data_IF_359301501319
#
_entry.id   IF_359301501319
#
_cell.length_a   1.000
_cell.length_b   1.000
_cell.length_c   1.000
_cell.angle_alpha   90.00
_cell.angle_beta   90.00
_cell.angle_gamma   90.00
#
_symmetry.space_group_name_H-M   'P 1'
#
loop_
_entity.id
_entity.type
_entity.pdbx_description
1 polymer ?
#
# COMPACT_ATOMS: atom_id res chain seq x y z
N UNK A 1 19.32 -42.16 16.87
CA UNK A 1 20.51 -41.13 16.38
C UNK A 1 20.25 -40.97 14.92
N UNK A 2 19.68 -39.73 14.84
CA UNK A 2 19.64 -39.02 13.62
C UNK A 2 18.93 -39.42 12.23
N UNK A 3 17.48 -39.22 12.42
CA UNK A 3 16.88 -39.34 11.20
C UNK A 3 16.67 -38.15 10.38
N UNK A 4 17.35 -37.74 9.47
CA UNK A 4 17.06 -36.50 8.10
C UNK A 4 15.60 -36.06 8.27
N UNK A 5 15.89 -34.38 8.44
CA UNK A 5 14.47 -33.97 8.11
C UNK A 5 14.70 -33.72 6.82
N UNK A 6 13.94 -33.91 5.71
CA UNK A 6 13.61 -33.79 4.51
C UNK A 6 12.63 -32.55 4.73
N UNK A 7 13.11 -31.22 4.44
CA UNK A 7 12.22 -30.29 4.15
C UNK A 7 11.53 -30.19 3.21
N UNK A 8 10.08 -30.36 3.45
CA UNK A 8 9.09 -30.31 2.24
C UNK A 8 8.75 -28.79 1.48
N UNK A 9 9.32 -28.20 0.37
CA UNK A 9 9.15 -27.68 -0.29
C UNK A 9 7.60 -27.96 -0.73
N UNK A 10 7.08 -27.29 -0.51
CA UNK A 10 5.43 -27.52 -0.72
C UNK A 10 5.58 -26.39 -2.34
N UNK A 11 5.28 -27.19 -3.50
CA UNK A 11 5.02 -26.40 -4.60
C UNK A 11 3.98 -26.27 -4.76
N UNK A 12 3.28 -24.94 -4.77
CA UNK A 12 2.23 -23.87 -4.67
C UNK A 12 1.95 -24.89 -6.43
N UNK A 13 0.76 -25.65 -6.02
CA UNK A 13 0.29 -25.94 -7.20
C UNK A 13 -1.17 -25.33 -7.39
N UNK A 14 -1.02 -24.85 -9.17
CA UNK A 14 -1.93 -23.59 -9.67
C UNK A 14 -3.27 -24.08 -8.94
N UNK A 15 -3.76 -23.34 -8.18
CA UNK A 15 -5.40 -23.76 -7.49
C UNK A 15 -6.09 -22.67 -9.11
N UNK A 16 -6.31 -23.84 -9.90
CA UNK A 16 -7.54 -23.53 -10.82
C UNK A 16 -8.48 -24.32 -10.24
N UNK A 17 -9.79 -23.18 -9.32
CA UNK A 17 -11.32 -23.36 -9.52
C UNK A 17 -11.18 -23.88 -8.22
N UNK A 18 -11.08 -22.80 -7.03
CA UNK A 18 -12.07 -22.82 -6.24
C UNK A 18 -13.75 -22.77 -6.15
N UNK A 19 -14.24 -23.77 -6.55
CA UNK A 19 -15.95 -23.66 -6.58
C UNK A 19 -16.47 -22.62 -5.33
N UNK A 20 -16.71 -21.24 -5.85
CA UNK A 20 -17.77 -20.74 -4.88
C UNK A 20 -18.34 -19.83 -6.23
N UNK A 21 -19.43 -20.22 -6.90
CA UNK A 21 -19.81 -19.41 -7.60
C UNK A 21 -21.04 -17.79 -6.81
N UNK A 22 -20.74 -16.96 -7.20
CA UNK A 22 -21.22 -15.87 -6.43
C UNK A 22 -22.29 -15.47 -7.58
N UNK A 23 -23.86 -15.56 -6.97
CA UNK A 23 -25.16 -16.05 -8.32
C UNK A 23 -25.58 -14.57 -8.47
N UNK A 24 -24.27 -13.60 -8.32
CA UNK A 24 -24.96 -12.52 -8.78
C UNK A 24 -24.05 -11.51 -10.58
N UNK A 25 -22.86 -12.98 -10.74
CA UNK A 25 -22.01 -12.37 -12.11
C UNK A 25 -20.61 -11.55 -11.92
N UNK A 26 -20.96 -10.52 -10.83
CA UNK A 26 -19.34 -10.02 -10.60
C UNK A 26 -18.21 -11.55 -9.80
N UNK A 27 -17.44 -11.37 -10.62
CA UNK A 27 -15.95 -11.75 -10.43
C UNK A 27 -15.81 -11.31 -8.74
N UNK A 28 -16.20 -12.56 -7.95
CA UNK A 28 -15.21 -12.40 -6.82
C UNK A 28 -13.77 -12.36 -6.63
N UNK A 29 -13.22 -11.07 -6.73
CA UNK A 29 -11.94 -10.69 -7.55
C UNK A 29 -10.68 -11.92 -6.64
N UNK A 30 -10.40 -12.73 -7.21
CA UNK A 30 -9.77 -13.60 -6.82
C UNK A 30 -7.87 -13.33 -6.61
N UNK A 31 -7.41 -11.98 -6.82
CA UNK A 31 -6.47 -11.58 -6.33
C UNK A 31 -6.54 -10.49 -5.12
N UNK A 32 -7.19 -10.16 -4.30
CA UNK A 32 -7.88 -9.75 -3.74
C UNK A 32 -7.59 -10.85 -2.67
N UNK A 33 -8.96 -12.00 -2.84
CA UNK A 33 -8.77 -12.89 -1.53
C UNK A 33 -6.96 -13.51 -1.37
N UNK A 34 -6.33 -13.72 -2.88
CA UNK A 34 -4.90 -14.51 -2.98
C UNK A 34 -4.20 -13.72 -2.23
N UNK A 35 -3.89 -12.13 -2.75
CA UNK A 35 -3.06 -11.35 -2.05
C UNK A 35 -3.21 -11.43 -0.27
N UNK A 36 -4.33 -11.03 0.01
CA UNK A 36 -4.97 -11.20 1.54
C UNK A 36 -4.33 -12.05 2.26
N UNK A 37 -4.58 -13.59 1.57
CA UNK A 37 -4.06 -14.48 1.90
C UNK A 37 -2.63 -14.85 2.26
N UNK A 38 -1.65 -14.32 1.20
CA UNK A 38 0.01 -14.20 1.10
C UNK A 38 0.01 -13.18 2.36
N UNK A 39 -0.48 -11.88 2.19
CA UNK A 39 0.45 -11.12 3.27
C UNK A 39 0.15 -11.93 4.59
N UNK A 40 -1.62 -12.46 4.91
CA UNK A 40 -1.50 -12.80 6.35
C UNK A 40 -0.53 -14.05 6.87
N UNK A 41 -0.44 -15.08 5.16
CA UNK A 41 0.78 -16.23 5.99
C UNK A 41 2.63 -15.99 6.39
N UNK A 42 2.54 -14.79 5.26
CA UNK A 42 4.13 -14.60 5.77
C UNK A 42 4.18 -13.10 7.00
N UNK A 43 2.86 -12.59 7.35
CA UNK A 43 3.13 -11.73 8.71
C UNK A 43 2.90 -12.64 9.45
N UNK A 44 2.38 -14.20 9.26
CA UNK A 44 2.32 -15.03 10.66
C UNK A 44 3.48 -15.78 10.87
N UNK A 45 3.88 -15.79 9.62
CA UNK A 45 5.04 -17.18 10.07
C UNK A 45 6.66 -16.19 10.16
N UNK A 46 6.11 -14.67 10.02
CA UNK A 46 7.69 -14.14 10.23
C UNK A 46 7.83 -13.62 12.11
N UNK A 47 6.88 -14.27 13.08
CA UNK A 47 7.36 -14.30 14.43
C UNK A 47 7.47 -12.49 14.88
N UNK A 48 7.05 -11.42 14.11
CA UNK A 48 7.03 -10.14 14.23
C UNK A 48 5.69 -9.63 14.57
N UNK A 49 4.67 -10.14 14.14
CA UNK A 49 3.43 -9.73 14.52
C UNK A 49 2.71 -10.14 15.66
N UNK A 50 1.63 -9.77 16.26
CA UNK A 50 1.30 -10.48 17.42
C UNK A 50 -0.78 -10.10 17.00
N UNK A 51 -0.72 -9.21 16.06
CA UNK A 51 -1.98 -8.63 15.30
C UNK A 51 -2.06 -7.94 14.35
N UNK A 52 -3.29 -8.41 13.43
CA UNK A 52 -3.01 -7.88 12.22
C UNK A 52 -4.73 -7.27 11.49
N UNK A 53 -4.45 -6.52 10.58
CA UNK A 53 -5.72 -5.52 10.72
C UNK A 53 -5.93 -5.72 8.59
N UNK A 54 -6.74 -5.78 8.13
CA UNK A 54 -6.77 -6.09 7.11
C UNK A 54 -7.72 -5.67 6.20
N UNK A 55 -8.41 -4.75 5.25
CA UNK A 55 -9.43 -4.46 4.70
C UNK A 55 -10.25 -5.10 4.42
N UNK A 56 -9.04 -6.36 3.81
CA UNK A 56 -10.62 -7.67 3.32
C UNK A 56 -10.94 -8.49 4.61
N UNK A 57 -10.76 -8.09 5.84
CA UNK A 57 -10.97 -9.19 7.88
C UNK A 57 -11.90 -7.94 8.08
N UNK A 58 -12.92 -8.43 8.70
CA UNK A 58 -13.97 -7.58 9.44
C UNK A 58 -13.39 -7.81 10.59
N UNK A 59 -12.84 -8.71 11.38
CA UNK A 59 -12.13 -9.12 12.35
C UNK A 59 -11.01 -8.86 12.31
N UNK A 60 -10.40 -8.27 13.95
CA UNK A 60 -8.97 -8.18 13.87
C UNK A 60 -7.91 -9.96 14.04
N UNK A 61 -7.08 -10.22 13.22
CA UNK A 61 -6.54 -11.06 12.93
C UNK A 61 -5.74 -11.43 14.10
N UNK A 62 -5.64 -12.27 15.14
CA UNK A 62 -4.54 -12.36 16.07
C UNK A 62 -3.73 -13.85 15.91
N UNK A 63 -3.03 -13.13 15.64
CA UNK A 63 -0.94 -13.95 15.87
C UNK A 63 -1.48 -15.20 16.85
N UNK A 64 -1.14 -16.47 16.17
CA UNK A 64 -1.25 -17.53 17.33
C UNK A 64 -0.07 -17.69 18.19
N UNK A 65 -0.48 -17.97 19.42
CA UNK A 65 0.55 -18.26 20.82
C UNK A 65 2.21 -18.09 20.57
N UNK A 66 2.45 -19.34 19.91
CA UNK A 66 3.67 -20.02 19.30
C UNK A 66 4.23 -18.82 17.92
N UNK A 67 3.63 -18.12 17.50
CA UNK A 67 3.86 -17.15 16.29
C UNK A 67 4.23 -15.91 16.48
N UNK A 68 3.67 -15.69 18.00
CA UNK A 68 3.60 -14.12 18.22
C UNK A 68 5.08 -12.84 18.80
N UNK A 69 4.90 -12.17 17.57
CA UNK A 69 5.96 -10.73 17.57
C UNK A 69 5.46 -9.41 19.04
N UNK A 70 5.59 -8.75 18.49
CA UNK A 70 5.36 -7.39 19.21
C UNK A 70 4.83 -6.30 18.22
N UNK A 71 4.59 -6.51 17.08
CA UNK A 71 3.82 -5.55 16.35
C UNK A 71 2.39 -6.10 15.74
N UNK A 72 1.92 -4.79 15.62
CA UNK A 72 0.41 -4.92 15.38
C UNK A 72 0.85 -4.37 13.77
N UNK A 73 0.28 -4.54 12.88
CA UNK A 73 0.41 -4.37 11.30
C UNK A 73 -0.72 -4.00 10.78
N UNK A 74 -1.24 -3.39 10.43
CA UNK A 74 -2.10 -2.76 8.97
C UNK A 74 -1.83 -2.47 7.70
N UNK A 75 -2.69 -3.30 7.23
CA UNK A 75 -2.24 -3.27 5.48
C UNK A 75 -3.99 -3.51 4.82
N UNK A 76 -3.54 -3.08 3.69
CA UNK A 76 -4.27 -2.99 2.42
C UNK A 76 -4.08 -3.75 1.35
N UNK A 77 -4.08 -5.44 1.49
CA UNK A 77 -3.72 -6.15 0.94
C UNK A 77 -3.65 -5.71 -0.87
N UNK A 78 -4.31 -5.35 -1.63
CA UNK A 78 -4.58 -5.41 -3.00
C UNK A 78 -5.25 -3.47 -3.18
N UNK A 79 -4.85 -2.55 -2.60
CA UNK A 79 -5.28 -1.27 -3.15
C UNK A 79 -5.46 -0.94 -4.97
N UNK A 80 -6.57 -0.47 -5.04
CA UNK A 80 -6.93 0.13 -6.47
C UNK A 80 -7.37 -1.24 -7.00
N UNK A 81 -8.16 -2.62 -6.80
CA UNK A 81 -8.97 -3.03 -6.99
C UNK A 81 -9.47 -3.12 -8.21
N UNK A 82 -10.60 -2.09 -8.18
CA UNK A 82 -11.16 -1.77 -9.45
C UNK A 82 -10.55 -1.21 -10.32
N UNK A 83 -9.55 -0.80 -10.33
CA UNK A 83 -8.43 -0.72 -12.01
C UNK A 83 -7.90 -2.12 -12.44
N UNK A 84 -8.39 -2.91 -12.19
CA UNK A 84 -7.46 -4.27 -12.62
C UNK A 84 -7.70 -4.81 -13.42
N UNK A 85 -9.21 -4.73 -13.86
CA UNK A 85 -9.79 -5.12 -15.50
C UNK A 85 -9.33 -4.09 -16.21
N UNK A 86 -8.60 -3.16 -16.34
CA UNK A 86 -8.40 -1.71 -17.50
C UNK A 86 -6.90 -1.43 -17.30
N UNK A 87 -6.05 -3.00 -16.39
CA UNK A 87 -4.74 -3.01 -16.52
C UNK A 87 -3.94 -1.69 -16.04
N UNK A 88 -4.72 -0.85 -15.19
CA UNK A 88 -3.93 0.55 -14.36
C UNK A 88 -3.41 -0.21 -13.12
N UNK A 89 -2.19 1.16 -12.53
CA UNK A 89 -1.76 0.54 -11.26
C UNK A 89 -2.58 0.14 -10.39
N UNK A 90 -2.03 -0.77 -9.33
CA UNK A 90 -2.22 -0.86 -8.42
C UNK A 90 -1.18 -1.24 -7.10
N UNK A 91 -1.54 -1.46 -5.70
CA UNK A 91 -0.52 -1.26 -5.09
C UNK A 91 -0.96 -2.43 -3.71
N UNK A 92 0.05 -2.52 -2.69
CA UNK A 92 -0.63 -3.02 -1.56
C UNK A 92 0.12 -1.91 -0.24
N UNK A 93 -0.57 -1.42 0.46
CA UNK A 93 -0.14 -0.32 1.66
C UNK A 93 -0.46 -0.96 2.96
N UNK A 94 0.68 -0.61 3.75
CA UNK A 94 1.16 -1.50 5.11
C UNK A 94 1.72 -0.33 6.04
N UNK A 95 1.01 -0.41 7.05
CA UNK A 95 1.51 0.24 8.42
C UNK A 95 2.15 -0.79 9.61
N UNK A 96 3.01 -0.30 10.29
CA UNK A 96 3.34 -1.40 11.44
C UNK A 96 3.14 -0.25 12.65
N UNK A 97 2.76 -1.18 13.82
CA UNK A 97 2.68 -0.72 15.38
C UNK A 97 3.65 -0.94 16.07
N UNK A 98 4.10 -0.40 17.28
CA UNK A 98 4.32 -1.26 18.20
C UNK A 98 3.29 -1.75 19.43
N UNK A 99 3.26 -2.96 19.59
CA UNK A 99 2.02 -2.91 20.75
C UNK A 99 2.42 -2.66 22.11
N UNK A 100 1.78 -1.43 22.46
CA UNK A 100 1.80 -0.87 23.47
C UNK A 100 1.19 -1.03 25.42
N UNK A 101 0.73 -2.49 24.76
CA UNK A 101 0.15 -3.37 26.20
C UNK A 101 0.59 -4.72 26.40
N UNK A 102 0.26 -4.73 28.20
CA UNK A 102 1.26 -6.00 28.10
C UNK A 102 0.47 -7.32 28.13
N UNK A 103 -0.92 -6.93 27.98
CA UNK A 103 -2.38 -7.61 27.89
C UNK A 103 -2.37 -8.60 26.40
N UNK A 104 -2.99 -9.38 26.47
CA UNK A 104 -3.39 -10.39 25.23
C UNK A 104 -3.53 -9.37 24.23
N UNK A 105 -2.89 -9.17 22.97
CA UNK A 105 -3.37 -8.72 21.97
C UNK A 105 -4.72 -8.90 21.56
N UNK A 106 -5.78 -7.44 21.00
CA UNK A 106 -6.97 -6.82 20.68
C UNK A 106 -6.53 -6.10 19.72
N UNK A 107 -8.02 -5.69 19.37
CA UNK A 107 -8.31 -4.78 18.16
C UNK A 107 -7.93 -3.64 18.86
N UNK A 108 -8.07 -3.28 20.00
CA UNK A 108 -7.65 -1.98 20.71
C UNK A 108 -5.93 -1.63 20.12
N UNK A 109 -5.38 -2.52 20.22
CA UNK A 109 -3.81 -2.44 20.19
C UNK A 109 -3.63 -1.97 18.88
N UNK A 110 -4.64 -1.85 17.77
CA UNK A 110 -4.54 -1.35 16.60
C UNK A 110 -5.51 -0.25 16.19
N UNK A 111 -6.21 0.25 16.72
CA UNK A 111 -6.21 1.65 17.24
C UNK A 111 -5.66 2.40 17.88
N UNK A 112 -4.99 2.76 17.09
CA UNK A 112 -3.60 3.86 17.19
C UNK A 112 -3.65 5.30 16.47
N UNK A 113 -3.42 6.23 16.77
CA UNK A 113 -3.15 7.47 15.95
C UNK A 113 -1.73 7.24 15.14
N UNK A 114 -2.25 7.27 13.96
CA UNK A 114 -0.80 7.15 12.83
C UNK A 114 0.38 8.07 13.19
N UNK A 115 0.71 8.71 14.27
CA UNK A 115 1.98 9.17 14.84
C UNK A 115 2.65 8.05 15.34
N UNK A 116 2.02 6.84 15.65
CA UNK A 116 2.74 5.83 16.50
C UNK A 116 3.20 5.19 15.20
N UNK A 117 3.09 5.37 14.00
CA UNK A 117 3.35 4.00 12.84
C UNK A 117 5.49 4.43 12.94
N UNK A 118 5.65 2.85 13.41
CA UNK A 118 6.97 2.91 13.09
C UNK A 118 7.74 2.49 11.62
N UNK A 119 7.23 2.01 11.10
CA UNK A 119 6.89 1.63 9.84
C UNK A 119 5.95 1.89 8.77
N UNK A 120 6.35 2.52 7.67
CA UNK A 120 5.05 2.53 6.57
C UNK A 120 5.56 2.43 5.66
N UNK A 121 4.61 1.82 4.34
CA UNK A 121 5.36 1.90 2.96
C UNK A 121 4.13 1.24 2.43
N UNK A 122 4.33 1.36 1.12
CA UNK A 122 3.29 0.95 0.26
C UNK A 122 4.29 -0.20 -0.91
N UNK A 123 3.73 -0.56 -1.70
CA UNK A 123 4.44 -1.72 -2.85
C UNK A 123 3.77 -1.36 -4.02
N UNK A 124 3.91 -0.55 -5.12
CA UNK A 124 3.16 -0.26 -6.20
C UNK A 124 3.69 -1.36 -7.76
N UNK A 125 2.40 -1.85 -8.36
CA UNK A 125 2.77 -2.75 -9.49
C UNK A 125 2.44 -2.03 -10.39
N UNK A 126 3.14 -1.06 -11.59
CA UNK A 126 3.04 -0.51 -12.42
C UNK A 126 3.89 -0.80 -13.47
N UNK A 127 4.42 0.23 -14.41
CA UNK A 127 4.86 -0.37 -15.46
C UNK A 127 6.44 -1.46 -14.75
N UNK A 128 6.75 -1.02 -13.60
CA UNK A 128 7.65 -1.56 -12.68
C UNK A 128 7.17 -1.71 -11.07
N UNK A 129 7.80 -2.96 -10.49
CA UNK A 129 7.24 -2.93 -9.34
C UNK A 129 8.12 -2.25 -7.86
N UNK A 130 8.06 -1.24 -7.58
CA UNK A 130 8.49 -0.62 -6.17
C UNK A 130 8.15 -0.84 -5.15
N UNK A 131 8.97 -0.69 -3.87
CA UNK A 131 8.50 -0.25 -2.94
C UNK A 131 8.77 0.43 -2.30
N UNK A 132 7.92 1.67 -1.62
CA UNK A 132 8.47 2.90 -0.54
C UNK A 132 8.10 2.58 0.75
N UNK A 133 9.29 3.09 1.54
CA UNK A 133 9.50 2.56 2.65
C UNK A 133 10.09 3.79 3.56
N UNK A 134 9.37 3.99 4.40
CA UNK A 134 10.01 4.92 5.89
C UNK A 134 9.51 4.33 7.05
N UNK A 135 10.97 4.97 7.86
CA UNK A 135 11.29 3.61 9.19
C UNK A 135 10.86 4.90 10.29
N UNK A 136 10.52 6.06 9.69
CA UNK A 136 10.71 7.17 10.61
C UNK A 136 12.36 8.59 10.12
N UNK A 137 12.94 7.88 9.37
CA UNK A 137 14.12 8.62 8.48
C UNK A 137 14.24 9.02 7.71
N UNK A 138 12.82 9.67 7.02
CA UNK A 138 13.32 9.63 5.62
C UNK A 138 12.08 8.54 4.73
N UNK A 139 12.12 8.60 3.10
CA UNK A 139 11.35 7.94 2.30
C UNK A 139 12.56 7.23 1.48
N UNK A 140 12.55 5.72 1.30
CA UNK A 140 13.70 4.81 0.43
C UNK A 140 12.76 4.35 -0.50
N UNK A 141 12.61 4.48 -1.60
CA UNK A 141 12.94 3.65 -2.77
C UNK A 141 13.04 2.50 -3.58
N UNK A 142 12.87 1.44 -3.12
CA UNK A 142 13.60 0.34 -3.84
C UNK A 142 12.35 -0.49 -4.90
N UNK A 143 13.23 -0.85 -6.16
CA UNK A 143 12.63 -1.44 -7.30
C UNK A 143 12.79 -2.57 -7.43
N UNK A 144 11.91 -3.52 -7.49
CA UNK A 144 12.18 -5.09 -8.11
C UNK A 144 12.87 -5.12 -9.40
N UNK A 145 14.02 -6.23 -9.59
CA UNK A 145 14.70 -6.53 -10.49
C UNK A 145 14.29 -7.92 -10.56
N UNK A 146 13.14 -8.20 -11.60
CA UNK A 146 12.76 -9.56 -11.90
C UNK A 146 13.42 -10.76 -12.15
N UNK A 147 14.28 -10.45 -12.57
CA UNK A 147 15.60 -11.44 -12.80
C UNK A 147 16.39 -11.95 -12.32
N UNK A 148 16.74 -11.05 -10.80
CA UNK A 148 17.07 -11.24 -9.17
C UNK A 148 16.38 -11.90 -8.76
N UNK A 149 14.94 -10.98 -8.22
CA UNK A 149 13.83 -11.41 -7.84
C UNK A 149 14.06 -10.63 -6.55
N UNK A 150 15.13 -9.30 -6.66
CA UNK A 150 16.01 -8.55 -5.77
C UNK A 150 15.06 -6.83 -5.43
N UNK A 151 15.08 -6.95 -4.86
CA UNK A 151 14.61 -4.98 -4.50
C UNK A 151 15.82 -4.62 -3.96
N UNK A 152 16.32 -3.39 -5.14
CA UNK A 152 17.40 -2.62 -5.77
C UNK A 152 16.95 -1.20 -5.05
N UNK A 153 17.68 -0.64 -4.01
CA UNK A 153 17.61 0.95 -3.77
C UNK A 153 17.51 1.67 -5.10
N UNK A 154 16.63 2.02 -5.53
CA UNK A 154 17.05 2.97 -6.79
C UNK A 154 16.58 4.67 -6.41
N UNK A 155 15.70 5.53 -5.28
CA UNK A 155 16.36 6.69 -4.67
C UNK A 155 15.91 6.53 -3.02
N UNK A 156 17.04 7.54 -2.57
CA UNK A 156 17.44 7.46 -1.35
C UNK A 156 16.90 8.76 -0.68
N UNK A 157 16.20 8.55 0.50
CA UNK A 157 15.53 9.90 1.40
C UNK A 157 14.83 10.84 0.40
N UNK A 158 13.98 10.29 -0.18
CA UNK A 158 13.21 10.98 -1.12
C UNK A 158 12.32 12.20 -0.62
N UNK A 159 12.12 13.47 -0.89
CA UNK A 159 11.22 14.46 -0.47
C UNK A 159 10.70 15.28 -1.83
N UNK A 160 9.58 15.43 -1.49
CA UNK A 160 8.31 15.91 -2.14
C UNK A 160 8.88 17.55 -2.61
N UNK A 161 8.48 18.03 -3.68
CA UNK A 161 9.00 19.17 -3.75
C UNK A 161 7.87 20.11 -3.34
N UNK A 162 8.65 21.28 -2.76
CA UNK A 162 7.86 22.24 -2.07
C UNK A 162 6.64 22.88 -2.92
N UNK A 163 6.25 22.68 -4.01
CA UNK A 163 5.23 23.15 -4.55
C UNK A 163 4.98 21.95 -5.98
N UNK A 164 4.00 21.82 -6.34
CA UNK A 164 3.65 21.17 -7.16
C UNK A 164 2.61 22.17 -8.13
N UNK A 165 2.61 21.08 -9.20
CA UNK A 165 1.86 21.79 -10.97
C UNK A 165 0.77 20.57 -10.86
N UNK A 166 0.42 19.23 -10.54
CA UNK A 166 -0.94 18.56 -10.59
C UNK A 166 -1.30 19.12 -9.66
N UNK A 167 -2.76 18.24 -9.98
CA UNK A 167 -4.10 18.27 -8.75
C UNK A 167 -4.46 16.89 -9.27
N UNK A 168 -4.74 15.76 -7.88
CA UNK A 168 -5.71 14.50 -8.33
C UNK A 168 -6.82 14.40 -6.98
N UNK A 169 -7.88 14.34 -8.11
CA UNK A 169 -9.39 14.18 -7.48
C UNK A 169 -10.28 13.64 -8.78
N UNK A 170 -11.15 13.11 -8.04
CA UNK A 170 -12.74 13.02 -9.11
C UNK A 170 -13.46 13.90 -8.99
N UNK A 171 -13.36 14.63 -10.22
CA UNK A 171 -14.26 16.15 -10.41
C UNK A 171 -15.66 15.40 -10.28
N UNK A 172 -15.71 14.34 -10.81
CA UNK A 172 -17.58 14.20 -11.10
C UNK A 172 -18.02 13.96 -9.93
N UNK A 173 -17.41 14.66 -8.66
CA UNK A 173 -18.29 14.68 -7.39
C UNK A 173 -18.49 16.33 -7.24
N UNK A 174 -17.69 16.88 -8.19
CA UNK A 174 -17.90 18.64 -7.88
C UNK A 174 -19.38 19.44 -7.36
N UNK A 175 -20.65 18.84 -7.58
CA UNK A 175 -21.61 18.77 -6.96
C UNK A 175 -21.51 18.95 -5.98
N UNK A 176 -20.37 17.75 -5.32
CA UNK A 176 -21.01 17.55 -3.52
C UNK A 176 -19.53 18.19 -3.15
N UNK A 177 -18.60 19.09 -3.28
CA UNK A 177 -17.33 19.67 -2.98
C UNK A 177 -18.24 20.72 -2.45
N UNK A 178 -17.13 20.38 -1.04
CA UNK A 178 -16.92 22.09 -0.02
C UNK A 178 -16.66 23.74 -1.14
N UNK A 179 -17.26 24.43 -0.53
CA UNK A 179 -16.95 25.75 -0.99
C UNK A 179 -15.32 25.93 -1.02
N UNK A 180 -14.55 25.52 -0.15
CA UNK A 180 -12.95 25.44 -0.17
C UNK A 180 -12.59 24.88 -1.64
N UNK A 181 -12.99 23.67 -1.53
CA UNK A 181 -12.33 22.73 -2.36
C UNK A 181 -13.10 23.05 -3.38
N UNK A 182 -14.23 23.70 -4.18
CA UNK A 182 -14.29 23.94 -5.13
C UNK A 182 -13.62 25.72 -5.69
N UNK A 183 -13.47 26.76 -4.83
CA UNK A 183 -12.44 27.94 -4.61
C UNK A 183 -11.41 27.06 -5.24
N UNK A 184 -10.26 26.32 -4.79
CA UNK A 184 -9.17 26.03 -5.02
C UNK A 184 -9.19 25.21 -6.52
N UNK A 185 -10.11 24.35 -6.56
CA UNK A 185 -10.09 23.92 -8.27
C UNK A 185 -10.40 25.29 -9.14
N UNK A 186 -10.92 25.91 -8.95
CA UNK A 186 -11.35 27.63 -9.78
C UNK A 186 -9.94 28.01 -9.72
N UNK A 187 -8.91 28.55 -9.03
CA UNK A 187 -7.78 28.73 -8.82
C UNK A 187 -6.45 27.79 -9.67
N UNK A 188 -6.78 26.28 -9.85
CA UNK A 188 -6.11 25.26 -10.47
C UNK A 188 -6.32 25.78 -12.07
N UNK A 189 -7.59 25.75 -12.22
CA UNK A 189 -7.58 25.93 -13.91
C UNK A 189 -8.04 27.34 -14.31
N UNK A 190 -7.79 27.99 -13.64
CA UNK A 190 -8.13 29.73 -14.03
C UNK A 190 -7.47 30.39 -13.41
N UNK A 191 -5.98 30.61 -13.18
CA UNK A 191 -5.12 30.90 -12.76
C UNK A 191 -4.78 32.57 -12.67
N UNK A 192 -4.94 33.52 -11.83
CA UNK A 192 -5.45 34.63 -12.07
C UNK A 192 -4.47 35.14 -12.92
N UNK A 193 -3.40 34.96 -13.02
CA UNK A 193 -1.92 35.42 -13.30
C UNK A 193 -1.64 34.55 -14.93
N UNK A 194 -2.46 33.85 -15.60
CA UNK A 194 -1.80 32.65 -16.68
C UNK A 194 -1.17 33.44 -17.42
N UNK A 195 -1.04 34.21 -17.78
CA UNK A 195 -0.20 35.29 -18.75
C UNK A 195 1.22 35.69 -18.27
N UNK A 196 1.35 36.08 -17.22
CA UNK A 196 2.49 36.12 -16.64
C UNK A 196 3.62 34.61 -16.07
N UNK A 197 2.88 33.91 -15.85
CA UNK A 197 2.96 32.27 -15.73
C UNK A 197 3.68 31.96 -17.15
N UNK A 198 3.11 31.89 -17.93
CA UNK A 198 3.49 31.90 -19.47
C UNK A 198 4.57 32.52 -19.57
N UNK A 199 4.41 33.70 -19.82
CA UNK A 199 6.05 34.46 -19.93
C UNK A 199 7.07 34.24 -19.08
N UNK A 200 6.64 33.66 -17.88
CA UNK A 200 7.78 33.06 -17.00
C UNK A 200 8.28 31.39 -17.63
N UNK A 201 7.40 30.98 -17.78
CA UNK A 201 7.92 29.27 -18.45
C UNK A 201 8.83 29.42 -20.01
N UNK A 202 8.76 30.49 -20.84
CA UNK A 202 9.06 31.15 -21.43
C UNK A 202 10.29 31.38 -21.69
N UNK A 203 10.23 32.03 -20.79
CA UNK A 203 11.87 32.78 -20.20
C UNK A 203 12.69 31.73 -19.61
N UNK A 204 12.18 30.82 -19.00
CA UNK A 204 12.76 30.00 -18.11
C UNK A 204 13.82 28.66 -19.43
N UNK A 205 12.57 28.70 -20.38
CA UNK A 205 12.82 27.11 -21.40
C UNK A 205 14.17 28.26 -22.29
N UNK A 206 14.11 29.50 -22.70
CA UNK A 206 15.21 30.18 -22.89
C UNK A 206 16.25 29.88 -22.70
N UNK A 207 16.70 29.74 -21.24
CA UNK A 207 17.95 29.62 -20.54
C UNK A 207 18.65 28.21 -20.44
N UNK A 208 18.40 27.20 -21.60
CA UNK A 208 18.78 26.13 -21.37
C UNK A 208 19.59 25.85 -23.21
#
# INVERSE_FOLDING_TARGET
MVERTEMTYRRYRKYGISGSVNVTGDEVKKLDVLSNDLVINMLTSSYGACAMVSEENKEVIIVPKDMRGKYVVCFDPLDGSSNIDCLASIGTIFAIYRKTTDTEPCEQDALQPGRNIVVAGYALYGSATLVALSTGQGVDCFMLDPALGEFILVDRNVKIKKKGKIYSLNEGYAKYFDPAVTEYLNNKKFPPNLWEQILAQLDAGAKT
#
